data_IF_216500357460
#
_entry.id   IF_216500357460
#
_cell.length_a   1.000
_cell.length_b   1.000
_cell.length_c   1.000
_cell.angle_alpha   90.00
_cell.angle_beta   90.00
_cell.angle_gamma   90.00
#
_symmetry.space_group_name_H-M   'P 1'
#
loop_
_entity.id
_entity.type
_entity.pdbx_description
1 polymer ?
#
# COMPACT_ATOMS: atom_id res chain seq x y z
N UNK A 1 19.06 -3.64 -2.30
CA UNK A 1 17.68 -3.53 -3.36
C UNK A 1 16.58 -3.96 -2.00
N UNK A 2 16.70 -3.45 -0.82
CA UNK A 2 15.42 -4.00 0.08
C UNK A 2 14.79 -2.84 0.46
N UNK A 3 15.05 -1.56 0.05
CA UNK A 3 14.64 -0.23 0.50
C UNK A 3 13.60 0.27 0.01
N UNK A 4 12.10 0.22 0.36
CA UNK A 4 11.17 1.38 -0.43
C UNK A 4 11.89 2.69 -0.83
N UNK A 5 10.80 2.96 -1.64
CA UNK A 5 10.03 2.70 -2.55
C UNK A 5 10.51 1.53 -3.51
N UNK A 6 9.57 0.88 -4.22
CA UNK A 6 9.81 -0.22 -5.20
C UNK A 6 8.81 0.66 -6.16
N UNK A 7 9.66 0.31 -7.74
CA UNK A 7 9.26 1.21 -8.57
C UNK A 7 8.86 0.20 -9.97
N UNK A 8 8.07 0.34 -10.72
CA UNK A 8 7.78 0.09 -11.95
C UNK A 8 7.21 0.98 -13.05
N UNK A 9 7.90 1.10 -14.25
CA UNK A 9 7.50 2.38 -14.49
C UNK A 9 6.93 3.49 -13.74
N UNK A 10 6.49 4.46 -13.54
CA UNK A 10 5.54 5.37 -13.24
C UNK A 10 5.25 4.89 -11.91
N UNK A 11 4.80 3.84 -11.71
CA UNK A 11 4.64 3.65 -10.17
C UNK A 11 5.36 3.36 -8.90
N UNK A 12 4.98 4.06 -8.13
CA UNK A 12 5.95 3.71 -6.96
C UNK A 12 5.14 3.00 -5.65
N UNK A 13 5.54 2.13 -4.98
CA UNK A 13 4.81 1.33 -4.15
C UNK A 13 5.91 0.99 -2.50
N UNK A 14 5.02 1.80 -1.65
CA UNK A 14 5.51 1.49 -0.51
C UNK A 14 4.72 0.51 0.83
N UNK A 15 5.34 -0.46 1.83
CA UNK A 15 4.56 -1.57 2.04
C UNK A 15 5.29 -0.96 3.41
N UNK A 16 4.39 -0.98 4.54
CA UNK A 16 4.53 -1.43 6.38
C UNK A 16 3.85 -2.39 6.79
N UNK A 17 4.52 -3.56 7.26
CA UNK A 17 3.36 -4.49 7.71
C UNK A 17 4.61 -6.13 7.29
N UNK A 18 3.95 -7.41 7.07
CA UNK A 18 4.48 -8.51 6.59
C UNK A 18 3.70 -9.40 6.24
N UNK A 19 3.79 -10.30 5.21
CA UNK A 19 3.40 -11.40 5.23
C UNK A 19 3.89 -12.76 6.16
N UNK A 20 3.36 -13.37 7.20
CA UNK A 20 3.36 -14.48 8.04
C UNK A 20 3.98 -15.37 7.50
N UNK A 21 5.30 -16.63 7.84
CA UNK A 21 5.80 -17.06 6.98
C UNK A 21 5.79 -17.31 5.44
N UNK A 22 6.06 -16.04 5.08
CA UNK A 22 6.45 -15.68 3.49
C UNK A 22 7.03 -16.57 2.77
N UNK A 23 8.91 -16.72 3.40
CA UNK A 23 9.46 -17.32 3.13
C UNK A 23 8.81 -19.06 2.39
N UNK A 24 7.62 -19.75 3.26
CA UNK A 24 6.91 -20.82 3.25
C UNK A 24 6.40 -20.68 1.79
N UNK A 25 5.93 -19.68 1.32
CA UNK A 25 4.84 -19.57 0.27
C UNK A 25 5.52 -18.76 -1.31
N UNK A 26 6.70 -18.59 -0.53
CA UNK A 26 7.31 -17.33 -1.44
C UNK A 26 7.31 -17.57 -2.88
N UNK A 27 7.18 -19.38 -3.15
CA UNK A 27 7.84 -20.00 -4.02
C UNK A 27 6.67 -19.63 -5.22
N UNK A 28 5.73 -20.11 -4.50
CA UNK A 28 4.28 -20.05 -5.61
C UNK A 28 3.62 -18.32 -5.65
N UNK A 29 4.11 -17.72 -5.03
CA UNK A 29 3.88 -16.14 -4.74
C UNK A 29 4.31 -15.59 -5.75
N UNK A 30 6.04 -16.46 -6.27
CA UNK A 30 6.53 -15.42 -7.17
C UNK A 30 6.10 -16.00 -8.08
N UNK A 31 5.70 -17.02 -8.80
CA UNK A 31 4.76 -18.64 -9.77
C UNK A 31 3.68 -17.48 -10.33
N UNK A 32 3.38 -16.36 -9.50
CA UNK A 32 1.67 -15.69 -9.55
C UNK A 32 1.99 -14.91 -10.38
N UNK A 33 3.25 -14.22 -10.42
CA UNK A 33 3.42 -13.01 -11.22
C UNK A 33 3.72 -13.22 -12.43
N UNK A 34 3.34 -12.31 -13.80
CA UNK A 34 3.41 -12.65 -14.82
C UNK A 34 4.71 -12.30 -15.35
N UNK A 35 4.63 -13.72 -16.02
CA UNK A 35 6.05 -14.13 -16.80
C UNK A 35 7.30 -12.36 -17.40
N UNK A 36 6.19 -11.55 -17.77
CA UNK A 36 7.09 -10.42 -18.34
C UNK A 36 7.40 -9.40 -17.11
N UNK A 37 7.21 -9.18 -15.96
CA UNK A 37 7.57 -9.06 -14.98
C UNK A 37 8.27 -9.21 -14.11
N UNK A 38 8.51 -10.53 -14.02
CA UNK A 38 9.47 -11.37 -12.96
C UNK A 38 11.07 -10.89 -13.30
N UNK A 39 11.77 -10.78 -14.54
CA UNK A 39 13.15 -10.40 -14.53
C UNK A 39 13.37 -8.80 -14.25
N UNK A 40 12.12 -8.33 -14.04
CA UNK A 40 12.06 -6.81 -13.06
C UNK A 40 12.52 -6.99 -11.37
N UNK A 41 12.09 -8.07 -10.91
CA UNK A 41 12.70 -7.92 -9.68
C UNK A 41 13.91 -8.69 -9.04
N UNK A 42 14.26 -7.22 -8.32
CA UNK A 42 15.66 -7.04 -7.48
C UNK A 42 16.04 -8.01 -6.57
N UNK A 43 14.87 -7.71 -5.62
CA UNK A 43 15.22 -8.08 -4.12
C UNK A 43 14.51 -9.31 -3.82
N UNK A 44 13.98 -9.45 -2.25
CA UNK A 44 13.21 -10.60 -1.84
C UNK A 44 12.58 -10.85 -1.00
N UNK A 45 12.15 -9.72 -0.63
CA UNK A 45 11.22 -9.29 -0.04
C UNK A 45 9.60 -9.46 -0.13
N UNK A 46 9.30 -9.74 0.71
CA UNK A 46 7.28 -9.93 0.71
C UNK A 46 6.62 -8.46 -0.09
N UNK A 47 7.28 -7.48 0.52
CA UNK A 47 6.80 -5.95 -0.16
C UNK A 47 7.18 -6.22 -1.82
N UNK A 48 8.18 -6.16 -1.86
CA UNK A 48 8.68 -6.53 -3.61
C UNK A 48 7.57 -7.29 -4.16
N UNK A 49 7.27 -8.30 -3.88
CA UNK A 49 6.41 -9.54 -4.34
C UNK A 49 5.36 -8.97 -4.35
N UNK A 50 4.69 -8.51 -3.25
CA UNK A 50 3.41 -8.09 -3.23
C UNK A 50 3.24 -6.97 -4.16
N UNK A 51 4.38 -5.85 -4.69
CA UNK A 51 3.88 -5.01 -5.98
C UNK A 51 3.80 -5.23 -7.26
N UNK A 52 4.70 -6.66 -7.42
CA UNK A 52 4.89 -7.22 -8.63
C UNK A 52 3.22 -7.71 -8.65
N UNK A 53 2.70 -8.70 -7.71
CA UNK A 53 1.42 -9.57 -7.96
C UNK A 53 0.03 -8.80 -8.13
N UNK A 54 0.78 -7.10 -7.57
CA UNK A 54 -0.56 -5.99 -7.66
C UNK A 54 -0.66 -5.68 -9.20
N UNK A 55 0.80 -5.71 -9.73
CA UNK A 55 1.04 -5.43 -11.38
C UNK A 55 0.25 -5.96 -12.28
N UNK A 56 0.52 -7.66 -12.07
CA UNK A 56 -0.22 -8.75 -12.49
C UNK A 56 -1.45 -8.52 -12.79
N UNK A 57 -2.63 -8.31 -11.36
CA UNK A 57 -3.47 -8.39 -11.39
C UNK A 57 -4.04 -7.23 -11.40
N UNK A 58 -3.60 -6.09 -12.39
CA UNK A 58 -3.89 -5.04 -13.06
C UNK A 58 -3.74 -3.83 -12.11
N UNK A 59 -2.90 -3.40 -11.35
CA UNK A 59 -2.52 -2.51 -10.44
C UNK A 59 -2.48 -0.68 -11.13
N UNK A 60 -2.13 -1.16 -12.51
CA UNK A 60 -2.00 0.11 -13.58
C UNK A 60 -3.42 0.49 -13.94
N UNK A 61 -4.62 0.14 -13.59
CA UNK A 61 -5.68 -0.32 -14.19
C UNK A 61 -6.90 0.60 -12.94
N UNK A 62 -6.89 -0.92 -12.38
CA UNK A 62 -7.96 -0.42 -11.40
C UNK A 62 -7.35 -0.83 -10.07
N UNK A 63 -6.87 0.07 -9.75
CA UNK A 63 -5.71 -0.12 -8.19
C UNK A 63 -6.25 -0.73 -7.14
N UNK A 64 -7.05 -0.67 -6.79
CA UNK A 64 -8.16 -1.36 -5.13
C UNK A 64 -8.38 -2.62 -5.67
N UNK A 65 -9.01 -3.27 -6.95
CA UNK A 65 -9.70 -4.12 -6.79
C UNK A 65 -8.11 -5.11 -7.11
N UNK A 66 -7.40 -4.61 -7.72
CA UNK A 66 -5.91 -5.36 -7.81
C UNK A 66 -5.24 -5.43 -6.53
N UNK A 67 -5.34 -4.49 -5.51
CA UNK A 67 -4.67 -5.22 -4.08
C UNK A 67 -5.71 -6.02 -3.90
N UNK A 68 -7.03 -5.65 -3.64
CA UNK A 68 -7.10 -7.16 -3.13
C UNK A 68 -7.54 -8.14 -3.79
N UNK A 69 -7.24 -8.72 -5.40
CA UNK A 69 -6.70 -9.85 -6.00
C UNK A 69 -5.64 -9.99 -5.59
N UNK A 70 -4.74 -9.23 -5.32
CA UNK A 70 -3.17 -9.71 -4.42
C UNK A 70 -3.36 -10.05 -3.29
N UNK A 71 -4.13 -9.87 -2.25
CA UNK A 71 -4.55 -10.28 -1.04
C UNK A 71 -5.40 -11.55 -1.54
N UNK A 72 -6.04 -11.97 -1.59
CA UNK A 72 -7.06 -13.29 -2.22
C UNK A 72 -6.11 -14.15 -2.54
N UNK A 73 -4.75 -13.60 -3.26
CA UNK A 73 -4.15 -14.61 -3.97
C UNK A 73 -3.05 -14.99 -2.61
N UNK A 74 -2.76 -14.23 -2.32
CA UNK A 74 -1.56 -14.55 -0.60
C UNK A 74 -2.18 -15.56 0.27
N UNK A 75 -3.85 -15.33 0.73
CA UNK A 75 -4.22 -15.88 1.35
C UNK A 75 -4.46 -17.54 0.97
N UNK A 76 -4.64 -17.50 -0.69
CA UNK A 76 -4.83 -18.72 -1.36
C UNK A 76 -3.95 -19.90 -1.66
N UNK A 77 -2.86 -18.86 -1.42
CA UNK A 77 -1.80 -20.08 -1.44
C UNK A 77 -1.03 -20.46 -0.14
N UNK A 78 -1.26 -19.25 0.89
CA UNK A 78 -1.28 -19.91 2.33
C UNK A 78 -2.12 -21.05 2.79
N UNK A 79 -3.17 -20.80 2.47
CA UNK A 79 -4.35 -21.54 2.62
C UNK A 79 -4.06 -22.93 1.85
N UNK A 80 -3.36 -22.89 0.71
CA UNK A 80 -3.17 -24.84 -0.15
C UNK A 80 -1.85 -24.96 0.20
N UNK A 81 -0.79 -24.55 0.86
CA UNK A 81 0.52 -24.91 1.51
C UNK A 81 -0.30 -25.33 2.86
N UNK A 82 -0.76 -25.51 4.04
CA UNK A 82 -1.46 -25.60 4.51
C UNK A 82 -0.44 -24.69 5.75
N UNK A 83 -0.42 -23.25 5.74
CA UNK A 83 0.27 -22.23 6.17
C UNK A 83 -0.94 -21.09 6.90
N UNK A 84 -1.22 -21.11 7.91
CA UNK A 84 -1.86 -19.80 8.31
C UNK A 84 -1.11 -18.52 8.31
N UNK A 85 -1.13 -17.82 6.83
CA UNK A 85 -0.01 -16.79 6.97
C UNK A 85 -1.05 -15.72 6.89
N UNK A 86 -0.35 -14.89 7.78
CA UNK A 86 -1.45 -13.40 7.93
C UNK A 86 -0.99 -12.38 7.54
N UNK A 87 -1.37 -11.57 6.44
CA UNK A 87 -1.44 -10.24 5.94
C UNK A 87 -1.38 -9.41 6.92
N UNK A 88 -0.51 -8.19 7.17
CA UNK A 88 -0.25 -7.38 7.85
C UNK A 88 -0.06 -5.86 7.04
N UNK A 89 -0.40 -5.20 6.68
CA UNK A 89 -0.42 -4.14 5.54
C UNK A 89 -0.96 -2.71 5.55
N UNK A 90 -0.39 -1.78 5.76
CA UNK A 90 -0.59 -0.40 5.27
C UNK A 90 0.40 0.19 3.78
N UNK A 91 -0.41 0.25 3.40
CA UNK A 91 -0.15 0.64 1.65
C UNK A 91 0.31 2.11 1.00
N UNK A 92 1.45 2.37 0.82
CA UNK A 92 1.67 3.99 -0.35
C UNK A 92 1.46 3.72 -1.23
N UNK A 93 0.89 4.39 -2.57
CA UNK A 93 0.48 3.79 -4.18
C UNK A 93 0.49 4.95 -4.84
N UNK A 94 1.33 5.41 -5.61
CA UNK A 94 1.13 6.47 -6.90
C UNK A 94 1.92 6.04 -7.99
N UNK A 95 1.13 6.60 -8.80
CA UNK A 95 1.78 6.89 -10.53
C UNK A 95 2.10 8.31 -10.86
N UNK A 96 1.70 9.30 -9.47
CA UNK A 96 2.23 10.76 -9.69
C UNK A 96 0.62 11.77 -9.52
N UNK A 97 -0.50 11.36 -10.38
CA UNK A 97 -1.36 12.32 -10.00
C UNK A 97 -2.41 11.44 -9.05
N UNK A 98 -2.24 10.22 -8.68
CA UNK A 98 -2.63 10.03 -7.43
C UNK A 98 -2.58 9.45 -6.34
N UNK A 99 -2.79 9.28 -5.02
CA UNK A 99 -2.22 8.61 -3.76
C UNK A 99 -3.25 7.61 -3.81
N UNK A 100 -2.95 6.18 -3.58
CA UNK A 100 -3.84 4.73 -3.27
C UNK A 100 -3.00 4.74 -1.48
N UNK A 101 -3.67 4.49 -0.67
CA UNK A 101 -3.51 4.11 0.35
C UNK A 101 -3.99 2.79 1.21
N UNK A 102 -4.06 2.21 1.68
CA UNK A 102 -4.77 0.78 2.18
C UNK A 102 -4.00 0.59 3.40
N UNK A 103 -4.96 0.22 4.70
CA UNK A 103 -4.80 -0.35 6.18
C UNK A 103 -5.76 -1.69 5.90
N UNK A 104 -4.88 -2.76 5.73
CA UNK A 104 -6.14 -3.84 6.12
C UNK A 104 -4.79 -5.07 6.54
N UNK A 105 -5.47 -5.94 7.74
CA UNK A 105 -5.06 -7.17 8.10
C UNK A 105 -5.97 -8.34 8.12
N UNK A 106 -5.35 -9.34 7.81
CA UNK A 106 -6.38 -10.74 7.91
C UNK A 106 -6.95 -11.07 9.15
N UNK A 107 -6.05 -10.32 10.12
CA UNK A 107 -6.77 -10.57 11.59
C UNK A 107 -7.69 -9.45 12.57
N UNK A 108 -7.34 -8.42 11.82
CA UNK A 108 -7.95 -6.88 12.10
C UNK A 108 -7.00 -6.32 12.94
N UNK A 109 -5.91 -6.82 13.17
CA UNK A 109 -5.14 -6.07 13.68
C UNK A 109 -3.86 -4.82 13.39
N UNK A 110 -4.55 -4.54 12.04
CA UNK A 110 -3.43 -3.50 11.19
C UNK A 110 -2.57 -2.66 12.11
N UNK A 111 -1.59 -2.43 11.41
CA UNK A 111 -0.86 -0.91 12.08
C UNK A 111 -1.88 0.42 11.46
N UNK A 112 -1.50 1.57 12.23
CA UNK A 112 -2.46 2.75 12.27
C UNK A 112 -1.80 3.31 10.64
N UNK A 113 -2.96 4.16 9.92
CA UNK A 113 -2.31 4.77 8.69
C UNK A 113 -3.53 6.41 9.17
N UNK A 114 -2.36 7.55 8.77
CA UNK A 114 -3.09 8.37 8.83
C UNK A 114 -3.30 9.55 7.28
N UNK A 115 -4.28 10.31 7.23
CA UNK A 115 -4.11 11.48 6.33
C UNK A 115 -4.12 12.34 6.52
N UNK A 116 -3.67 13.82 6.12
CA UNK A 116 -3.73 14.78 6.20
C UNK A 116 -4.89 15.61 5.69
N UNK A 117 -6.09 16.00 6.90
CA UNK A 117 -6.94 16.68 6.23
C UNK A 117 -6.92 18.18 5.61
N UNK A 118 -5.89 19.20 6.03
CA UNK A 118 -5.61 20.47 5.72
C UNK A 118 -3.79 20.18 5.10
N UNK A 119 -3.79 21.39 4.05
CA UNK A 119 -2.55 21.55 3.62
C UNK A 119 -1.43 22.41 4.57
N UNK A 120 -1.67 22.41 6.08
CA UNK A 120 -1.19 23.31 6.62
C UNK A 120 0.02 22.08 8.08
N UNK A 121 -0.98 21.02 7.69
CA UNK A 121 -0.24 20.01 8.35
C UNK A 121 1.53 19.67 7.53
N UNK A 122 1.52 19.61 6.13
CA UNK A 122 2.15 19.49 5.05
C UNK A 122 3.16 20.41 5.20
N UNK A 123 2.62 21.56 5.59
CA UNK A 123 3.76 23.33 5.76
C UNK A 123 4.37 23.01 7.36
N UNK A 124 3.92 22.19 8.35
CA UNK A 124 4.63 22.04 9.42
C UNK A 124 6.08 20.97 9.40
N UNK A 125 5.48 19.96 8.48
CA UNK A 125 6.78 18.97 8.19
C UNK A 125 7.36 19.18 7.83
N UNK A 126 7.16 20.03 6.55
CA UNK A 126 8.75 20.21 5.80
C UNK A 126 8.34 22.00 5.18
N UNK A 127 9.35 22.94 5.21
CA UNK A 127 8.88 23.79 4.60
C UNK A 127 9.02 24.42 3.40
N UNK A 128 9.62 22.78 2.63
CA UNK A 128 9.29 22.54 1.02
C UNK A 128 8.26 22.61 0.76
N UNK A 129 7.13 21.82 1.67
CA UNK A 129 5.52 21.73 1.22
C UNK A 129 4.84 23.15 0.65
N UNK A 130 5.68 23.95 1.38
CA UNK A 130 4.92 25.27 0.97
C UNK A 130 4.69 26.04 -0.97
N UNK A 131 6.08 24.95 -1.43
CA UNK A 131 5.82 24.56 -3.08
C UNK A 131 4.43 23.88 -3.44
N UNK A 132 3.81 23.09 -2.54
CA UNK A 132 2.71 22.50 -3.28
C UNK A 132 1.63 23.04 -3.31
N UNK A 133 0.77 22.57 -3.63
CA UNK A 133 -1.17 23.12 -3.88
C UNK A 133 -1.30 22.93 -2.49
N UNK A 134 -2.59 23.95 -1.74
CA UNK A 134 -3.02 23.48 -0.92
C UNK A 134 -3.85 22.45 -0.71
N UNK A 135 -4.18 21.57 -1.92
CA UNK A 135 -4.63 20.25 -2.08
C UNK A 135 -4.00 19.40 -1.77
N UNK A 136 -2.40 19.65 -1.38
CA UNK A 136 -1.63 18.67 -1.22
C UNK A 136 -1.98 17.90 0.45
N UNK A 137 -1.64 16.98 0.04
CA UNK A 137 -2.31 15.86 1.32
C UNK A 137 -0.84 14.40 1.73
N UNK A 138 -0.51 14.76 2.51
CA UNK A 138 0.13 13.61 3.65
C UNK A 138 -0.56 12.73 3.94
N UNK A 139 -0.03 11.04 3.99
CA UNK A 139 -0.35 10.18 4.10
C UNK A 139 1.01 9.17 5.04
N UNK A 140 0.75 9.01 6.22
CA UNK A 140 1.48 8.65 7.41
C UNK A 140 1.31 7.07 8.05
N UNK A 141 2.35 6.59 9.25
CA UNK A 141 1.24 5.59 9.87
C UNK A 141 1.04 6.17 11.19
N UNK A 142 1.77 7.39 11.46
CA UNK A 142 1.39 8.16 12.49
C UNK A 142 1.53 9.54 12.46
N UNK A 143 0.56 10.26 13.51
CA UNK A 143 0.75 11.86 13.29
C UNK A 143 1.91 12.50 13.89
N UNK A 144 2.41 13.45 12.77
CA UNK A 144 4.04 13.42 12.90
C UNK A 144 3.98 14.90 13.08
N UNK A 145 2.38 15.73 13.66
CA UNK A 145 2.24 17.05 14.25
C UNK A 145 1.79 17.06 15.45
N UNK A 146 1.80 18.16 15.96
CA UNK A 146 1.02 18.43 17.79
C UNK A 146 -0.47 18.72 17.36
N UNK A 147 -0.83 19.24 15.93
CA UNK A 147 -2.23 19.30 15.68
C UNK A 147 -2.60 18.20 15.23
N UNK A 148 -3.43 17.32 16.08
CA UNK A 148 -4.27 16.19 15.69
C UNK A 148 -5.36 16.16 15.53
N UNK A 149 -6.21 17.56 15.41
CA UNK A 149 -7.41 17.52 14.66
C UNK A 149 -6.98 17.53 13.14
N UNK A 150 -6.11 17.82 12.60
CA UNK A 150 -5.90 17.91 11.29
C UNK A 150 -5.43 16.35 10.31
N UNK A 151 -5.13 15.37 11.39
CA UNK A 151 -5.35 14.14 11.28
C UNK A 151 -6.22 13.50 10.97
N UNK A 152 -6.80 12.63 10.30
CA UNK A 152 -7.73 11.71 10.22
C UNK A 152 -7.25 10.20 10.11
N UNK A 153 -7.48 9.16 10.83
CA UNK A 153 -7.47 8.08 10.69
C UNK A 153 -8.41 7.30 9.94
N UNK A 154 -7.36 6.34 8.69
CA UNK A 154 -7.63 5.73 7.87
C UNK A 154 -8.47 4.35 8.53
N UNK A 155 -9.69 4.13 8.87
CA UNK A 155 -10.66 2.91 9.02
C UNK A 155 -9.94 1.55 8.98
N UNK A 156 -9.69 0.78 9.47
CA UNK A 156 -9.67 -1.03 9.02
C UNK A 156 -10.16 -1.28 8.24
N UNK A 157 -9.08 -2.21 7.04
CA UNK A 157 -9.90 -3.27 5.96
C UNK A 157 -10.84 -1.30 5.00
N UNK A 158 -10.01 -0.68 4.57
CA UNK A 158 -10.09 0.78 3.63
C UNK A 158 -9.01 0.90 3.10
N UNK A 159 -9.37 1.06 1.83
CA UNK A 159 -9.02 2.15 0.60
C UNK A 159 -9.05 3.25 0.69
N UNK A 160 -8.10 4.24 0.56
CA UNK A 160 -8.10 5.31 0.39
C UNK A 160 -7.43 6.29 -1.14
N UNK A 161 -8.37 6.65 -2.03
CA UNK A 161 -7.78 6.90 -2.96
C UNK A 161 -8.17 8.87 -3.00
N UNK A 162 -6.55 9.68 -3.13
CA UNK A 162 -6.68 11.20 -2.82
C UNK A 162 -6.19 11.92 -4.42
N UNK A 163 -7.42 12.60 -5.16
CA UNK A 163 -6.51 12.72 -5.75
C UNK A 163 -7.03 14.42 -6.63
N UNK A 164 -6.12 15.35 -6.21
CA UNK A 164 -6.17 16.64 -6.11
C UNK A 164 -7.08 17.16 -4.66
N UNK A 165 -7.86 17.28 -4.67
CA UNK A 165 -9.32 17.65 -3.69
C UNK A 165 -10.06 16.65 -3.15
N UNK A 166 -10.22 15.74 -4.10
CA UNK A 166 -11.17 14.62 -3.53
C UNK A 166 -10.13 13.70 -3.01
N UNK A 167 -10.94 13.41 -1.57
CA UNK A 167 -10.87 12.25 -0.88
C UNK A 167 -11.82 10.77 -0.69
N UNK A 168 -11.35 9.83 -1.64
CA UNK A 168 -12.17 8.87 -1.21
C UNK A 168 -12.24 7.63 -0.63
N UNK A 169 -12.90 7.66 0.15
CA UNK A 169 -12.49 6.09 1.47
C UNK A 169 -13.70 5.27 0.79
N UNK A 170 -13.24 3.67 0.15
CA UNK A 170 -14.13 2.72 0.73
C UNK A 170 -13.67 1.40 1.09
N UNK A 171 -14.61 0.89 1.10
CA UNK A 171 -13.72 -1.01 2.07
C UNK A 171 -13.23 -1.38 1.31
N UNK A 172 -12.12 -2.05 1.85
CA UNK A 172 -11.42 -3.11 1.31
C UNK A 172 -11.43 -4.53 1.56
N UNK A 173 -12.02 -5.36 1.12
CA UNK A 173 -12.83 -6.53 1.09
C UNK A 173 -11.64 -7.51 0.29
N UNK A 174 -11.00 -8.22 0.29
CA UNK A 174 -10.13 -9.19 -0.14
C UNK A 174 -10.80 -10.73 -0.27
#
# INVERSE_FOLDING_TARGET
SNCHPFRYGKWLFVHNGVIDNFQHIKRELVLGIAPELYPAIQGTTDSEIMFYLALTFGLTNEPVPALEQMVRFIEQVSRDNGVSASVQMTLGITEGEHIIAVRYSTIQRSRSLYYSKSWRSCQLLNPWCKQLSENARVVVSEPLTALTDDWEEVPESTALTIQAKHVVMQPFQP
#
